data_IF_333679878095
#
_entry.id   IF_333679878095
#
_cell.length_a   1.000
_cell.length_b   1.000
_cell.length_c   1.000
_cell.angle_alpha   90.00
_cell.angle_beta   90.00
_cell.angle_gamma   90.00
#
_symmetry.space_group_name_H-M   'P 1'
#
loop_
_entity.id
_entity.type
_entity.pdbx_description
1 polymer ?
#
# COMPACT_ATOMS: atom_id res chain seq x y z
N UNK A 1 -54.07 12.57 9.53
CA UNK A 1 -52.53 12.33 9.23
C UNK A 1 -52.20 11.31 8.80
N UNK A 2 -52.11 11.05 7.44
CA UNK A 2 -51.56 9.78 6.88
C UNK A 2 -50.64 8.37 7.72
N UNK A 3 -51.39 7.34 8.34
CA UNK A 3 -50.59 6.90 9.49
C UNK A 3 -49.60 5.82 9.13
N UNK A 4 -48.80 6.39 7.51
CA UNK A 4 -47.99 5.94 6.74
C UNK A 4 -46.43 6.66 6.28
N UNK A 5 -46.70 7.71 6.75
CA UNK A 5 -45.34 9.15 7.11
C UNK A 5 -44.05 8.61 7.81
N UNK A 6 -44.27 7.81 8.40
CA UNK A 6 -43.40 7.40 9.63
C UNK A 6 -42.80 6.55 8.56
N UNK A 7 -43.11 4.87 8.45
CA UNK A 7 -42.71 4.20 7.42
C UNK A 7 -41.82 4.90 6.34
N UNK A 8 -41.96 5.83 5.72
CA UNK A 8 -41.27 6.43 4.68
C UNK A 8 -40.33 6.88 5.28
N UNK A 9 -40.32 7.34 6.62
CA UNK A 9 -39.08 8.40 7.02
C UNK A 9 -38.30 7.54 7.51
N UNK A 10 -38.68 6.10 7.88
CA UNK A 10 -37.40 5.22 8.10
C UNK A 10 -37.08 4.23 7.07
N UNK A 11 -37.82 3.91 5.87
CA UNK A 11 -37.01 3.92 4.44
C UNK A 11 -36.31 4.37 4.12
N UNK A 12 -36.54 5.97 4.00
CA UNK A 12 -35.77 7.18 3.30
C UNK A 12 -34.28 7.25 3.90
N UNK A 13 -34.54 7.28 5.66
CA UNK A 13 -33.43 7.28 6.83
C UNK A 13 -32.38 6.30 5.73
N UNK A 14 -32.69 5.05 6.49
CA UNK A 14 -31.84 3.89 6.00
C UNK A 14 -31.26 3.59 4.31
N UNK A 15 -32.35 4.33 3.58
CA UNK A 15 -31.45 3.94 2.00
C UNK A 15 -30.62 5.19 2.28
N UNK A 16 -30.97 6.51 2.95
CA UNK A 16 -29.62 7.61 2.69
C UNK A 16 -28.49 7.43 3.44
N UNK A 17 -28.52 6.34 4.63
CA UNK A 17 -27.60 5.82 5.42
C UNK A 17 -26.83 4.60 4.63
N UNK A 18 -27.68 3.43 4.12
CA UNK A 18 -26.85 2.80 2.97
C UNK A 18 -26.02 3.59 1.84
N UNK A 19 -26.52 4.08 1.16
CA UNK A 19 -25.67 5.23 0.03
C UNK A 19 -24.70 5.59 1.22
N UNK A 20 -24.73 6.27 2.24
CA UNK A 20 -23.32 7.14 2.82
C UNK A 20 -22.35 5.98 3.07
N UNK A 21 -22.61 4.75 3.68
CA UNK A 21 -21.72 3.89 4.03
C UNK A 21 -21.38 3.23 2.68
N UNK A 22 -22.10 2.74 1.75
CA UNK A 22 -21.55 2.60 0.53
C UNK A 22 -20.40 3.14 -0.41
N UNK A 23 -20.85 4.69 -0.30
CA UNK A 23 -19.46 5.35 -1.14
C UNK A 23 -18.69 5.80 -0.22
N UNK A 24 -18.70 5.34 1.58
CA UNK A 24 -17.25 5.49 2.10
C UNK A 24 -16.38 4.33 1.50
N UNK A 25 -17.13 3.10 2.06
CA UNK A 25 -16.73 1.69 1.58
C UNK A 25 -16.07 1.84 0.14
N UNK A 26 -16.36 2.85 -0.82
CA UNK A 26 -15.74 2.97 -2.39
C UNK A 26 -14.58 3.69 -2.07
N UNK A 27 -14.68 4.88 -1.78
CA UNK A 27 -13.89 6.04 -1.20
C UNK A 27 -12.68 5.08 -0.65
N UNK A 28 -12.82 4.17 0.33
CA UNK A 28 -11.39 3.77 1.16
C UNK A 28 -11.03 2.79 0.03
N UNK A 29 -12.11 1.83 -0.25
CA UNK A 29 -11.47 0.96 -1.48
C UNK A 29 -10.50 1.69 -2.70
N UNK A 30 -10.80 2.63 -3.61
CA UNK A 30 -10.25 3.74 -4.38
C UNK A 30 -9.10 4.00 -4.21
N UNK A 31 -8.93 4.86 -2.71
CA UNK A 31 -7.79 4.90 -1.87
C UNK A 31 -6.72 3.98 -2.08
N UNK A 32 -7.35 2.66 -1.35
CA UNK A 32 -6.53 1.45 -1.10
C UNK A 32 -5.78 0.88 -2.70
N UNK A 33 -6.19 1.40 -3.77
CA UNK A 33 -6.09 0.81 -5.10
C UNK A 33 -5.26 1.73 -5.73
N UNK A 34 -5.22 2.67 -5.53
CA UNK A 34 -4.24 3.67 -6.26
C UNK A 34 -3.08 3.50 -4.97
N UNK A 35 -2.76 3.57 -3.60
CA UNK A 35 -2.03 3.25 -2.83
C UNK A 35 -1.35 2.23 -3.55
N UNK A 36 -1.74 1.18 -3.55
CA UNK A 36 -1.38 -0.24 -3.81
C UNK A 36 -0.54 -0.13 -5.91
N UNK A 37 -1.40 1.12 -6.36
CA UNK A 37 -0.43 0.99 -7.76
C UNK A 37 0.75 1.52 -8.02
N UNK A 38 0.84 2.79 -6.88
CA UNK A 38 2.30 3.62 -6.77
C UNK A 38 3.29 2.65 -6.36
N UNK A 39 2.73 1.74 -4.72
CA UNK A 39 3.61 0.80 -4.49
C UNK A 39 4.41 0.21 -5.04
N UNK A 40 3.38 -0.80 -6.30
CA UNK A 40 3.50 -1.47 -6.96
C UNK A 40 4.83 -1.31 -8.01
N UNK A 41 5.02 0.48 -8.73
CA UNK A 41 6.00 0.82 -9.76
C UNK A 41 6.71 1.13 -9.05
N UNK A 42 6.93 1.68 -7.69
CA UNK A 42 8.41 2.06 -6.77
C UNK A 42 8.61 0.70 -6.15
N UNK A 43 8.73 -0.47 -6.29
CA UNK A 43 9.01 -2.14 -6.02
C UNK A 43 9.72 -2.29 -7.22
N UNK A 44 9.02 -2.28 -8.58
CA UNK A 44 9.78 -2.52 -9.62
C UNK A 44 11.26 -1.91 -9.94
N UNK A 45 11.21 -0.68 -9.14
CA UNK A 45 12.20 0.10 -9.59
C UNK A 45 13.42 0.19 -8.04
N UNK A 46 13.07 -0.78 -7.17
CA UNK A 46 13.93 -1.03 -6.05
C UNK A 46 14.89 -2.33 -6.63
N UNK A 47 14.15 -2.60 -7.41
CA UNK A 47 15.37 -4.18 -8.12
C UNK A 47 15.59 -4.09 -9.50
N UNK A 48 15.96 -2.66 -9.78
CA UNK A 48 16.27 -2.48 -11.18
C UNK A 48 18.31 -2.63 -10.81
N UNK A 49 19.26 -3.24 -12.37
CA UNK A 49 20.01 -2.96 -11.98
C UNK A 49 20.78 -1.57 -11.69
N UNK A 50 20.81 -0.74 -11.99
CA UNK A 50 21.04 0.58 -11.84
C UNK A 50 20.57 0.94 -10.42
N UNK A 51 21.94 1.33 -9.70
CA UNK A 51 22.02 1.58 -8.57
C UNK A 51 20.89 3.32 -8.34
N UNK A 52 21.20 4.02 -9.45
CA UNK A 52 20.34 5.19 -9.20
C UNK A 52 18.90 5.07 -9.21
N UNK A 53 18.40 4.11 -9.88
CA UNK A 53 16.72 3.76 -10.31
C UNK A 53 16.50 2.74 -8.79
N UNK A 54 17.20 2.29 -8.53
CA UNK A 54 17.11 0.81 -7.20
C UNK A 54 16.88 2.50 -5.89
N UNK A 55 17.88 2.85 -5.98
CA UNK A 55 17.66 4.12 -4.45
C UNK A 55 16.77 5.25 -4.93
N UNK A 56 16.18 5.60 -6.29
CA UNK A 56 15.00 6.26 -6.13
C UNK A 56 13.99 5.50 -5.86
N UNK A 57 13.52 4.13 -5.87
CA UNK A 57 12.43 3.47 -5.80
C UNK A 57 12.01 2.93 -4.21
N UNK A 58 13.83 3.04 -3.14
CA UNK A 58 13.45 2.77 -1.96
C UNK A 58 13.01 4.34 -1.28
N UNK A 59 13.65 5.56 -1.84
CA UNK A 59 13.20 7.10 -1.34
C UNK A 59 11.64 6.89 -1.70
N UNK A 60 10.39 6.63 -2.98
CA UNK A 60 9.60 6.68 -3.07
C UNK A 60 8.46 5.35 -1.87
N UNK A 61 9.26 4.35 -2.21
CA UNK A 61 8.82 3.43 -0.74
C UNK A 61 8.62 4.50 0.69
N UNK A 62 9.99 4.45 1.01
CA UNK A 62 9.79 5.64 2.30
C UNK A 62 8.84 6.54 2.58
N UNK A 63 8.32 6.97 1.40
CA UNK A 63 7.62 8.62 1.02
C UNK A 63 6.17 7.90 1.43
N UNK A 64 5.86 6.97 0.29
CA UNK A 64 4.41 6.04 0.30
C UNK A 64 4.18 5.49 1.49
N UNK A 65 5.17 4.68 2.83
CA UNK A 65 4.99 4.41 3.73
C UNK A 65 4.82 5.72 4.63
N UNK A 66 4.98 6.73 4.58
CA UNK A 66 4.94 7.93 5.23
C UNK A 66 3.30 8.71 5.25
N UNK A 67 2.74 8.24 3.97
CA UNK A 67 1.03 8.46 3.48
C UNK A 67 -0.26 8.19 4.30
N UNK A 68 -1.01 8.63 4.24
CA UNK A 68 -2.18 8.43 5.21
C UNK A 68 -3.07 8.06 4.24
N UNK A 69 -2.60 7.44 3.08
CA UNK A 69 -3.59 6.38 2.70
C UNK A 69 -2.96 4.57 2.59
N UNK A 70 -1.51 4.71 3.82
CA UNK A 70 -0.86 3.27 3.83
C UNK A 70 -1.87 2.80 5.23
N UNK A 71 -2.64 1.35 5.26
CA UNK A 71 -2.70 0.67 6.28
C UNK A 71 -1.52 0.04 6.97
N UNK A 72 -2.06 -0.39 8.51
CA UNK A 72 -1.32 -1.10 9.04
C UNK A 72 -1.04 -2.62 8.38
N UNK A 73 -1.49 -3.08 7.81
CA UNK A 73 -1.15 -4.04 6.80
C UNK A 73 -0.43 -4.31 5.73
N UNK A 74 -0.26 -3.13 5.33
CA UNK A 74 0.44 -2.44 3.97
C UNK A 74 1.91 -2.37 4.68
N UNK A 75 1.94 -1.78 5.77
CA UNK A 75 3.57 -1.56 6.09
C UNK A 75 4.11 -3.41 6.38
N UNK A 76 3.33 -3.90 7.42
CA UNK A 76 3.98 -5.70 7.24
C UNK A 76 4.08 -6.22 5.92
N UNK A 77 3.48 -6.04 4.53
CA UNK A 77 4.02 -6.17 3.58
C UNK A 77 5.68 -5.23 2.73
N UNK A 78 5.73 -4.66 3.15
CA UNK A 78 6.62 -3.23 3.02
C UNK A 78 7.74 -4.21 3.18
N UNK A 79 7.69 -3.90 5.31
CA UNK A 79 8.90 -4.61 5.83
C UNK A 79 9.30 -6.15 5.36
N UNK A 80 8.70 -7.18 5.29
CA UNK A 80 8.94 -8.63 4.77
C UNK A 80 9.90 -8.11 2.91
N UNK A 81 9.61 -7.47 2.35
CA UNK A 81 10.33 -6.85 1.33
C UNK A 81 11.36 -6.88 1.63
N UNK A 82 11.78 -5.86 2.25
CA UNK A 82 13.26 -4.69 2.78
C UNK A 82 13.71 -5.87 3.73
N UNK A 83 13.32 -6.72 4.45
CA UNK A 83 13.66 -7.79 5.04
C UNK A 83 14.59 -8.49 4.22
N UNK A 84 13.45 -9.33 3.40
CA UNK A 84 14.64 -10.09 1.81
C UNK A 84 15.46 -9.49 0.83
N UNK A 85 14.89 -7.94 0.82
CA UNK A 85 16.00 -7.07 0.31
C UNK A 85 17.42 -7.31 0.51
N UNK A 86 17.66 -6.74 1.89
CA UNK A 86 18.63 -6.62 3.14
C UNK A 86 19.57 -8.05 3.28
N UNK A 87 19.10 -9.82 3.25
CA UNK A 87 19.31 -10.48 3.33
C UNK A 87 20.12 -10.72 2.12
N UNK A 88 19.78 -10.75 0.72
CA UNK A 88 20.08 -10.72 -0.57
C UNK A 88 21.37 -9.67 -0.60
N UNK A 89 21.51 -8.71 0.01
CA UNK A 89 22.78 -7.73 0.03
C UNK A 89 23.66 -8.22 0.60
N UNK A 90 23.27 -8.74 1.81
CA UNK A 90 24.31 -9.39 2.68
C UNK A 90 25.30 -10.53 2.30
N UNK A 91 24.28 -11.54 1.82
CA UNK A 91 25.19 -12.54 0.71
C UNK A 91 25.85 -12.25 -0.39
N UNK A 92 25.83 -11.14 -0.96
CA UNK A 92 26.32 -11.13 -2.60
C UNK A 92 27.88 -9.92 -1.68
N UNK A 93 28.08 -10.02 -0.58
CA UNK A 93 29.65 -9.01 0.11
C UNK A 93 30.06 -10.49 0.51
N UNK A 94 29.27 -11.78 1.08
CA UNK A 94 30.12 -12.97 1.50
C UNK A 94 31.09 -13.59 0.25
N UNK A 95 30.01 -13.09 -0.93
CA UNK A 95 30.33 -14.28 -2.24
C UNK A 95 31.83 -13.38 -2.99
N UNK A 96 31.93 -12.05 -2.31
CA UNK A 96 32.80 -11.21 -3.73
C UNK A 96 33.88 -10.91 -2.26
N UNK A 97 33.40 -10.98 -0.93
CA UNK A 97 34.73 -11.03 -0.25
C UNK A 97 36.20 -12.70 -0.42
N UNK A 98 35.10 -13.95 -0.68
CA UNK A 98 35.90 -15.36 -1.06
C UNK A 98 36.25 -15.14 -2.50
N UNK A 99 35.87 -14.32 -3.15
CA UNK A 99 36.74 -14.10 -4.52
C UNK A 99 37.84 -13.48 -4.70
N UNK A 100 38.64 -12.55 -3.92
CA UNK A 100 39.93 -12.08 -3.58
C UNK A 100 40.75 -12.33 -2.54
N UNK A 101 40.81 -13.72 -2.17
CA UNK A 101 41.51 -14.18 -1.18
C UNK A 101 42.48 -16.16 -2.13
N UNK A 102 41.85 -15.94 -3.23
CA UNK A 102 42.05 -16.82 -3.74
C UNK A 102 43.17 -16.82 -5.16
#
# INVERSE_FOLDING_TARGET
MPPQSWVTLIVGGLATVGVVVTWQQKNRADRRSEWWRRTTWAFERTFDQSNSQAGLGWSLLATLMRSKLVTVDDGSIVQVIAEYAALAAAGKEDSHGSRRQA
#
